data_IF_776377384934
#
_entry.id   IF_776377384934
#
_cell.length_a   1.000
_cell.length_b   1.000
_cell.length_c   1.000
_cell.angle_alpha   90.00
_cell.angle_beta   90.00
_cell.angle_gamma   90.00
#
_symmetry.space_group_name_H-M   'P 1'
#
loop_
_entity.id
_entity.type
_entity.pdbx_description
1 polymer ?
#
# COMPACT_ATOMS: atom_id res chain seq x y z
N UNK A 1 -8.44 48.58 6.72
CA UNK A 1 -7.59 49.59 7.37
C UNK A 1 -6.56 49.18 7.67
N UNK A 2 -5.45 48.49 6.65
CA UNK A 2 -4.28 48.53 6.09
C UNK A 2 -3.22 47.83 7.16
N UNK A 3 -3.22 48.05 8.07
CA UNK A 3 -2.87 47.91 9.48
C UNK A 3 -2.66 46.01 9.72
N UNK A 4 -1.84 45.45 9.50
CA UNK A 4 -1.22 44.43 9.86
C UNK A 4 -0.71 43.94 11.78
N UNK A 5 -1.52 43.11 12.00
CA UNK A 5 -1.26 42.67 13.51
C UNK A 5 0.00 41.84 13.93
N UNK A 6 -0.01 41.51 15.28
CA UNK A 6 1.09 40.61 15.15
C UNK A 6 2.31 41.28 15.00
N UNK A 7 4.02 40.53 14.86
CA UNK A 7 4.86 40.92 14.31
C UNK A 7 4.89 41.93 13.18
N UNK A 8 3.81 41.51 12.02
CA UNK A 8 4.23 42.35 11.11
C UNK A 8 3.58 43.46 11.48
N UNK A 9 2.56 43.41 11.83
CA UNK A 9 2.25 45.21 12.78
C UNK A 9 3.40 45.88 13.63
N UNK A 10 3.78 44.95 14.54
CA UNK A 10 4.84 45.70 15.16
C UNK A 10 6.48 46.50 13.86
N UNK A 11 6.61 45.38 13.14
CA UNK A 11 7.66 45.92 12.33
C UNK A 11 7.07 46.83 11.02
N UNK A 12 6.05 47.14 10.70
CA UNK A 12 4.93 48.28 10.18
C UNK A 12 5.12 49.47 11.15
N UNK A 13 4.99 49.50 12.10
CA UNK A 13 4.58 50.68 13.19
C UNK A 13 5.88 50.84 13.88
N UNK A 14 7.32 50.56 13.38
CA UNK A 14 8.98 50.65 14.12
C UNK A 14 8.73 50.31 15.44
N UNK A 15 7.61 49.71 15.74
CA UNK A 15 8.00 49.07 17.21
C UNK A 15 9.21 48.15 17.25
N UNK A 16 9.35 47.05 16.24
CA UNK A 16 10.54 46.37 16.31
C UNK A 16 11.57 46.36 14.86
N UNK A 17 12.75 46.03 14.78
CA UNK A 17 13.54 46.78 14.14
C UNK A 17 14.12 45.07 13.07
N UNK A 18 13.66 43.88 14.10
CA UNK A 18 13.49 42.39 13.24
C UNK A 18 12.80 41.20 13.78
N UNK A 19 12.81 40.67 12.83
CA UNK A 19 11.36 39.91 12.67
C UNK A 19 11.85 38.10 13.58
N UNK A 20 11.90 37.19 14.21
CA UNK A 20 12.75 36.04 14.92
C UNK A 20 12.10 35.02 14.52
N UNK A 21 10.83 34.84 13.61
CA UNK A 21 10.06 33.85 13.29
C UNK A 21 10.09 33.72 11.76
N UNK A 22 9.46 32.66 11.22
CA UNK A 22 9.32 31.98 9.69
C UNK A 22 8.13 32.70 9.69
N UNK A 23 7.95 33.04 8.15
CA UNK A 23 6.98 34.53 7.16
C UNK A 23 6.68 33.39 6.05
N UNK A 24 5.53 33.10 5.79
CA UNK A 24 5.28 33.29 4.32
C UNK A 24 5.56 34.28 3.88
N UNK A 25 6.16 34.31 2.73
CA UNK A 25 6.22 35.71 1.50
C UNK A 25 4.53 35.12 0.92
N UNK A 26 4.10 36.63 1.26
CA UNK A 26 2.95 37.21 0.72
C UNK A 26 2.72 38.30 -0.04
N UNK A 27 1.94 38.18 -1.10
CA UNK A 27 2.24 39.55 -2.02
C UNK A 27 1.80 40.73 -0.97
N UNK A 28 1.28 40.36 -0.59
CA UNK A 28 0.80 41.78 0.94
C UNK A 28 1.81 42.16 1.71
N UNK A 29 2.73 41.25 1.98
CA UNK A 29 3.42 41.72 3.35
C UNK A 29 4.41 42.17 2.76
N UNK A 30 5.02 41.82 1.36
CA UNK A 30 6.44 41.78 0.71
C UNK A 30 6.20 43.31 0.49
N UNK A 31 5.03 44.15 0.62
CA UNK A 31 5.37 45.67 0.34
C UNK A 31 5.54 46.23 1.60
N UNK A 32 5.24 45.84 2.97
CA UNK A 32 5.48 46.49 3.87
C UNK A 32 6.41 45.96 5.06
N UNK A 33 7.30 44.82 4.44
CA UNK A 33 8.44 44.32 4.95
C UNK A 33 9.39 43.71 4.47
N UNK A 34 10.97 43.55 4.43
CA UNK A 34 11.86 43.01 3.76
C UNK A 34 12.33 41.68 4.52
N UNK A 35 12.17 40.66 3.77
CA UNK A 35 12.79 39.20 3.85
C UNK A 35 14.13 39.17 3.68
N UNK A 36 14.67 38.46 4.80
CA UNK A 36 15.89 37.66 4.88
C UNK A 36 15.88 36.52 3.74
N UNK A 37 17.05 36.41 3.15
CA UNK A 37 16.95 35.29 2.44
C UNK A 37 17.18 34.00 3.00
N UNK A 38 16.09 32.79 2.66
CA UNK A 38 16.14 31.43 3.55
C UNK A 38 17.39 30.69 3.26
N UNK A 39 18.29 30.95 4.43
CA UNK A 39 19.62 30.32 3.87
C UNK A 39 19.40 28.43 4.27
N UNK A 40 18.17 28.45 4.57
CA UNK A 40 18.17 26.63 4.53
C UNK A 40 16.40 26.57 3.55
N UNK A 41 16.56 25.59 2.52
CA UNK A 41 15.69 25.31 2.18
C UNK A 41 14.47 24.32 3.54
N UNK A 42 13.10 25.23 3.38
CA UNK A 42 12.23 24.47 4.10
C UNK A 42 11.07 24.07 3.58
N UNK A 43 10.20 23.03 4.01
CA UNK A 43 9.62 22.22 2.87
C UNK A 43 7.79 21.54 3.92
N UNK A 44 7.29 22.04 3.47
CA UNK A 44 5.83 21.23 4.22
C UNK A 44 5.12 20.28 3.54
N UNK A 45 5.56 19.26 4.18
CA UNK A 45 4.63 18.12 3.23
C UNK A 45 3.62 16.81 4.46
N UNK A 46 2.64 16.22 2.92
CA UNK A 46 2.13 15.00 3.96
C UNK A 46 3.18 14.42 4.02
N UNK A 47 3.16 13.58 5.70
CA UNK A 47 3.92 12.53 6.25
C UNK A 47 2.60 11.65 6.47
N UNK A 48 3.36 10.38 6.21
CA UNK A 48 1.90 8.98 6.21
C UNK A 48 2.79 7.92 6.45
N UNK A 49 2.33 6.70 7.10
CA UNK A 49 2.64 5.35 7.24
C UNK A 49 2.60 4.57 5.76
N UNK A 50 3.33 4.14 4.88
CA UNK A 50 2.91 3.52 3.99
C UNK A 50 1.99 2.46 4.45
N UNK A 51 0.94 2.36 3.53
CA UNK A 51 -0.39 1.32 3.82
C UNK A 51 0.01 0.12 3.19
N UNK A 52 -0.51 -0.93 3.70
CA UNK A 52 -0.10 -2.49 3.21
C UNK A 52 -0.89 -2.48 1.90
N UNK A 53 0.19 -3.33 1.17
CA UNK A 53 -0.29 -3.65 -0.14
C UNK A 53 -1.94 -4.60 -0.28
N UNK A 54 -2.10 -5.22 1.46
CA UNK A 54 -3.21 -5.92 1.18
C UNK A 54 -4.53 -5.18 1.44
N UNK A 55 -4.10 -3.34 1.26
CA UNK A 55 -5.57 -3.05 1.18
C UNK A 55 -5.62 -2.68 0.14
N UNK A 56 -5.02 -2.29 -1.01
CA UNK A 56 -5.08 -1.02 -2.40
C UNK A 56 -5.32 -2.51 -3.75
N UNK A 57 -5.23 -3.77 -3.14
CA UNK A 57 -5.26 -4.72 -4.23
C UNK A 57 -5.88 -6.00 -3.88
N UNK A 58 -6.12 -7.04 -4.79
CA UNK A 58 -6.65 -8.60 -4.55
C UNK A 58 -5.09 -9.36 -3.93
N UNK A 59 -4.48 -9.29 -3.12
CA UNK A 59 -3.63 -9.68 -2.82
C UNK A 59 -2.78 -11.72 -3.38
N UNK A 60 -4.21 -12.46 -3.12
CA UNK A 60 -4.28 -13.70 -3.75
C UNK A 60 -3.62 -14.19 -5.07
N UNK A 61 -4.05 -12.83 -6.13
CA UNK A 61 -3.85 -13.24 -7.41
C UNK A 61 -2.06 -12.28 -8.08
N UNK A 62 -1.76 -11.30 -6.52
CA UNK A 62 -0.23 -11.23 -7.09
C UNK A 62 0.74 -12.01 -6.83
N UNK A 63 1.00 -12.94 -6.14
CA UNK A 63 2.12 -13.93 -6.34
C UNK A 63 2.60 -14.76 -7.57
N UNK A 64 1.72 -14.80 -8.70
CA UNK A 64 2.14 -15.04 -9.71
C UNK A 64 1.79 -14.59 -10.79
N UNK A 65 2.50 -14.12 -12.38
CA UNK A 65 1.98 -12.97 -13.11
C UNK A 65 0.80 -13.92 -13.57
N UNK A 66 0.43 -13.43 -14.51
CA UNK A 66 -0.48 -14.02 -15.38
C UNK A 66 -0.60 -15.03 -16.19
N UNK A 67 0.67 -14.75 -16.73
CA UNK A 67 1.60 -16.01 -17.47
C UNK A 67 1.76 -17.55 -17.00
N UNK A 68 1.93 -17.15 -15.40
CA UNK A 68 2.14 -18.52 -14.97
C UNK A 68 1.29 -19.04 -13.99
N UNK A 69 -0.19 -18.38 -14.11
CA UNK A 69 -1.10 -18.72 -13.95
C UNK A 69 -1.98 -19.65 -15.34
N UNK A 70 -1.91 -19.07 -16.18
CA UNK A 70 -2.06 -20.13 -17.32
C UNK A 70 -1.17 -21.09 -17.81
N UNK A 71 0.00 -20.98 -17.47
CA UNK A 71 0.87 -22.67 -17.19
C UNK A 71 0.60 -23.49 -16.18
N UNK A 72 0.11 -23.31 -14.91
CA UNK A 72 -0.75 -23.63 -13.97
C UNK A 72 -1.78 -24.64 -14.01
N UNK A 73 -2.71 -23.58 -14.77
CA UNK A 73 -3.79 -24.32 -15.74
C UNK A 73 -4.20 -25.15 -16.58
N UNK A 74 -2.93 -24.57 -17.82
CA UNK A 74 -2.33 -26.04 -18.86
C UNK A 74 -1.54 -27.31 -18.03
N UNK A 75 -1.09 -26.81 -17.24
CA UNK A 75 -0.22 -28.02 -16.66
C UNK A 75 -1.05 -28.98 -16.00
N UNK A 76 -2.10 -28.87 -15.43
CA UNK A 76 -3.16 -29.31 -14.76
C UNK A 76 -3.80 -30.42 -15.80
N UNK A 77 -4.60 -29.04 -16.46
CA UNK A 77 -5.23 -29.86 -17.95
C UNK A 77 -4.35 -30.72 -18.52
N UNK A 78 -3.51 -30.54 -18.70
CA UNK A 78 -2.68 -31.59 -19.51
C UNK A 78 -2.21 -32.95 -18.97
N UNK A 79 -1.91 -32.98 -17.60
CA UNK A 79 -1.90 -33.85 -16.55
C UNK A 79 -3.36 -34.91 -15.99
N UNK A 80 -4.05 -33.89 -16.28
CA UNK A 80 -5.45 -34.99 -16.06
C UNK A 80 -6.20 -35.85 -17.69
N UNK A 81 -5.36 -34.55 -18.45
CA UNK A 81 -5.96 -35.78 -19.76
C UNK A 81 -5.21 -36.96 -19.93
N UNK A 82 -3.72 -36.59 -19.67
CA UNK A 82 -2.67 -37.77 -20.15
C UNK A 82 -2.81 -39.10 -19.12
N UNK A 83 -3.30 -38.59 -17.44
CA UNK A 83 -3.79 -39.38 -16.54
C UNK A 83 -5.34 -40.36 -17.43
N UNK A 84 -6.08 -39.34 -17.68
CA UNK A 84 -7.55 -39.99 -18.73
C UNK A 84 -7.14 -41.01 -19.52
N UNK A 85 -5.84 -40.39 -20.56
CA UNK A 85 -5.69 -41.85 -21.44
C UNK A 85 -4.98 -42.57 -21.29
N UNK A 86 -3.86 -42.67 -19.75
CA UNK A 86 -3.29 -44.18 -19.78
C UNK A 86 -4.22 -44.62 -18.62
N UNK A 87 -5.35 -44.11 -17.97
CA UNK A 87 -6.30 -45.01 -17.37
C UNK A 87 -7.43 -45.74 -18.74
N UNK A 88 -7.84 -45.15 -19.72
CA UNK A 88 -8.37 -45.53 -20.80
C UNK A 88 -7.17 -46.70 -21.46
N UNK A 89 -6.27 -46.54 -22.14
CA UNK A 89 -5.29 -47.63 -22.31
C UNK A 89 -5.05 -48.55 -21.55
N UNK A 90 -4.83 -48.72 -20.05
CA UNK A 90 -4.80 -50.07 -19.26
C UNK A 90 -6.29 -50.38 -18.60
N UNK A 91 -7.10 -49.75 -19.06
CA UNK A 91 -8.74 -50.65 -19.63
C UNK A 91 -8.72 -51.18 -20.55
N UNK A 92 -8.06 -50.82 -21.30
CA UNK A 92 -8.29 -51.49 -23.00
C UNK A 92 -7.04 -52.91 -22.62
N UNK A 93 -5.73 -52.56 -22.36
CA UNK A 93 -4.82 -54.04 -22.36
C UNK A 93 -5.62 -54.94 -21.61
N UNK A 94 -5.99 -54.50 -20.33
CA UNK A 94 -6.13 -55.20 -18.91
C UNK A 94 -7.70 -55.85 -19.00
N UNK A 95 -8.87 -55.80 -19.39
CA UNK A 95 -10.07 -56.28 -20.21
C UNK A 95 -9.90 -57.20 -20.37
N UNK A 96 -8.38 -57.67 -21.51
CA UNK A 96 -8.07 -58.83 -22.10
C UNK A 96 -7.58 -60.04 -21.04
N UNK A 97 -7.57 -59.57 -19.43
CA UNK A 97 -6.87 -60.05 -18.22
C UNK A 97 -7.99 -60.58 -17.02
N UNK A 98 -8.63 -59.63 -16.87
CA UNK A 98 -9.52 -59.43 -15.67
C UNK A 98 -10.70 -58.63 -15.52
N UNK A 99 -11.82 -59.62 -14.96
CA UNK A 99 -13.51 -59.23 -14.87
C UNK A 99 -13.82 -57.52 -14.54
N UNK A 100 -13.09 -57.28 -12.90
CA UNK A 100 -13.13 -56.99 -12.14
C UNK A 100 -12.21 -55.20 -11.95
N UNK A 101 -12.17 -54.28 -12.91
CA UNK A 101 -12.05 -53.25 -12.97
C UNK A 101 -13.18 -52.05 -13.00
N UNK A 102 -12.87 -51.35 -11.97
CA UNK A 102 -13.64 -49.90 -11.92
C UNK A 102 -13.21 -48.96 -13.34
N UNK A 103 -14.87 -48.91 -14.04
CA UNK A 103 -14.53 -48.15 -15.08
C UNK A 103 -14.28 -46.98 -14.75
N UNK A 104 -12.63 -46.12 -15.57
CA UNK A 104 -12.24 -45.13 -15.35
C UNK A 104 -13.58 -44.05 -15.93
N UNK A 105 -14.34 -42.51 -14.85
CA UNK A 105 -15.41 -42.33 -14.93
C UNK A 105 -14.77 -40.58 -15.40
N UNK A 106 -15.01 -39.81 -16.30
CA UNK A 106 -14.45 -38.40 -16.35
C UNK A 106 -14.65 -37.99 -14.94
N UNK A 107 -15.70 -38.06 -14.43
CA UNK A 107 -15.77 -37.08 -13.37
C UNK A 107 -15.07 -37.92 -11.89
N UNK A 108 -14.43 -39.18 -11.73
CA UNK A 108 -13.69 -39.31 -10.54
C UNK A 108 -12.07 -38.56 -11.03
N UNK A 109 -11.86 -38.37 -12.51
CA UNK A 109 -10.48 -38.54 -13.18
C UNK A 109 -10.33 -36.93 -12.70
N UNK A 110 -11.37 -35.71 -12.74
CA UNK A 110 -11.60 -34.55 -12.68
C UNK A 110 -11.33 -34.04 -10.74
N UNK A 111 -12.30 -35.08 -10.60
CA UNK A 111 -11.95 -34.95 -8.62
C UNK A 111 -10.49 -35.60 -8.03
N UNK A 112 -9.78 -36.70 -9.10
CA UNK A 112 -8.50 -37.21 -8.71
C UNK A 112 -8.13 -35.53 -8.99
N UNK A 113 -8.02 -34.82 -10.15
CA UNK A 113 -7.03 -33.80 -10.33
C UNK A 113 -7.21 -33.14 -9.76
N UNK A 114 -8.36 -32.61 -9.15
CA UNK A 114 -8.57 -31.42 -7.60
C UNK A 114 -7.83 -32.05 -7.02
N UNK A 115 -8.56 -32.95 -5.91
CA UNK A 115 -7.18 -33.60 -5.35
C UNK A 115 -5.74 -33.44 -5.14
N UNK A 116 -4.98 -33.85 -6.11
CA UNK A 116 -4.12 -33.40 -6.43
C UNK A 116 -3.67 -32.37 -6.47
N UNK A 117 -4.38 -31.43 -6.73
CA UNK A 117 -4.13 -29.75 -6.69
C UNK A 117 -4.12 -29.08 -5.27
N UNK A 118 -5.59 -30.06 -4.50
CA UNK A 118 -4.86 -29.87 -2.98
C UNK A 118 -4.13 -30.55 -2.15
N UNK A 119 -3.24 -31.01 -2.75
CA UNK A 119 -2.57 -32.16 -2.11
C UNK A 119 -2.61 -33.00 -1.43
N UNK A 120 -4.12 -33.43 -1.73
CA UNK A 120 -5.02 -34.54 -1.07
C UNK A 120 -4.86 -36.25 -1.71
N UNK A 121 -4.77 -36.85 -1.17
CA UNK A 121 -4.51 -38.02 -1.73
C UNK A 121 -5.54 -39.10 -2.45
N UNK A 122 -5.78 -39.60 -3.34
CA UNK A 122 -6.88 -40.29 -4.14
C UNK A 122 -7.42 -41.23 -3.57
N UNK A 123 -8.44 -41.49 -3.96
CA UNK A 123 -9.26 -42.77 -3.31
C UNK A 123 -8.67 -43.85 -4.52
N UNK A 124 -8.83 -43.36 -5.96
CA UNK A 124 -8.80 -44.26 -6.98
C UNK A 124 -7.19 -44.49 -7.10
N UNK A 125 -6.63 -45.89 -6.46
CA UNK A 125 -5.45 -46.66 -6.81
C UNK A 125 -5.06 -46.66 -8.79
N UNK A 126 -4.14 -45.70 -9.04
CA UNK A 126 -3.48 -46.50 -10.14
C UNK A 126 -2.92 -47.87 -10.02
N UNK A 127 -3.42 -48.54 -10.97
CA UNK A 127 -2.49 -49.91 -10.70
C UNK A 127 -1.17 -49.86 -11.83
N UNK A 128 -0.78 -49.21 -12.95
CA UNK A 128 0.21 -49.31 -13.71
C UNK A 128 1.13 -48.50 -12.94
N UNK A 129 2.33 -48.68 -13.79
CA UNK A 129 3.04 -47.87 -13.47
C UNK A 129 3.51 -46.33 -14.25
N UNK A 130 3.75 -46.70 -15.11
CA UNK A 130 3.02 -44.91 -16.00
C UNK A 130 2.09 -44.10 -15.25
N UNK A 131 0.97 -44.56 -14.44
CA UNK A 131 0.01 -43.61 -13.84
C UNK A 131 0.57 -43.19 -12.46
N UNK A 132 1.54 -43.81 -12.06
CA UNK A 132 1.93 -43.35 -10.53
C UNK A 132 2.97 -43.02 -10.94
N UNK A 133 3.74 -42.83 -11.66
CA UNK A 133 4.93 -41.66 -12.09
C UNK A 133 4.18 -40.59 -12.72
N UNK A 134 3.83 -40.12 -13.10
CA UNK A 134 2.58 -39.43 -14.23
C UNK A 134 1.80 -38.26 -12.53
N UNK A 135 1.10 -39.46 -11.51
CA UNK A 135 0.98 -38.83 -10.08
C UNK A 135 1.91 -38.19 -9.52
N UNK A 136 3.07 -39.07 -9.06
CA UNK A 136 3.78 -38.41 -8.49
C UNK A 136 4.76 -37.47 -8.58
N UNK A 137 5.03 -37.67 -10.16
CA UNK A 137 5.32 -35.76 -10.94
C UNK A 137 4.83 -34.51 -10.51
N UNK A 138 3.57 -35.37 -11.22
CA UNK A 138 2.66 -34.06 -10.81
C UNK A 138 2.21 -33.23 -9.49
N UNK A 139 2.13 -34.23 -8.46
CA UNK A 139 2.29 -33.65 -6.95
C UNK A 139 3.49 -33.13 -6.34
N UNK A 140 4.84 -33.82 -6.77
CA UNK A 140 6.20 -32.91 -6.36
C UNK A 140 6.21 -31.36 -6.77
N UNK A 141 5.54 -31.27 -8.43
CA UNK A 141 5.72 -29.97 -9.20
C UNK A 141 5.01 -28.94 -8.19
N UNK A 142 3.65 -29.76 -8.12
CA UNK A 142 2.15 -28.76 -7.55
C UNK A 142 3.09 -28.69 -5.71
N UNK A 143 3.33 -29.60 -5.00
CA UNK A 143 3.87 -28.70 -4.15
C UNK A 143 5.25 -28.09 -4.42
N UNK A 144 5.83 -28.08 -4.76
CA UNK A 144 7.02 -26.27 -4.95
C UNK A 144 5.96 -25.57 -5.46
N UNK A 145 4.90 -25.53 -6.43
CA UNK A 145 4.06 -24.06 -6.65
C UNK A 145 3.48 -24.09 -5.31
N UNK A 146 3.11 -24.83 -4.91
CA UNK A 146 2.23 -23.91 -3.33
C UNK A 146 3.26 -23.48 -2.46
N UNK A 147 4.54 -24.34 -2.16
CA UNK A 147 5.26 -23.83 -1.54
C UNK A 147 6.50 -21.99 -1.77
N UNK A 148 6.40 -21.63 -3.37
CA UNK A 148 6.48 -21.10 -3.74
C UNK A 148 5.59 -19.59 -3.93
N UNK A 149 3.96 -20.05 -4.13
CA UNK A 149 2.98 -19.41 -3.97
C UNK A 149 3.12 -18.62 -2.32
N UNK A 150 3.36 -19.79 -1.29
CA UNK A 150 2.53 -19.45 -0.16
C UNK A 150 4.03 -18.40 0.68
N UNK A 151 5.28 -18.83 0.22
CA UNK A 151 6.27 -17.23 0.13
C UNK A 151 6.05 -16.63 -0.28
N UNK A 152 5.53 -16.56 -1.68
CA UNK A 152 5.26 -15.35 -2.17
C UNK A 152 4.20 -14.30 -1.36
N UNK A 153 3.50 -14.67 -1.35
CA UNK A 153 1.94 -14.23 -0.75
C UNK A 153 2.89 -13.83 0.81
N UNK A 154 3.71 -14.16 1.56
CA UNK A 154 3.54 -13.58 2.77
C UNK A 154 4.95 -12.68 2.74
N UNK A 155 5.61 -12.74 1.79
CA UNK A 155 5.71 -11.36 1.36
C UNK A 155 5.70 -10.18 0.95
N UNK A 156 4.73 -10.48 -0.20
CA UNK A 156 3.71 -9.50 -0.13
C UNK A 156 2.89 -8.54 0.45
N UNK A 157 1.98 -9.55 1.47
CA UNK A 157 1.64 -8.87 2.77
C UNK A 157 2.15 -7.92 3.55
N UNK A 158 3.81 -8.15 3.91
CA UNK A 158 4.81 -7.53 4.63
C UNK A 158 5.22 -6.40 3.49
N UNK A 159 4.84 -6.10 2.39
CA UNK A 159 5.76 -5.55 1.63
C UNK A 159 4.64 -4.22 1.51
N UNK A 160 5.23 -2.57 1.70
CA UNK A 160 4.52 -1.66 1.51
C UNK A 160 3.83 -1.39 0.31
N UNK A 161 3.23 -0.85 0.63
CA UNK A 161 2.28 0.04 -1.38
C UNK A 161 3.02 0.84 -1.22
N UNK A 162 2.99 1.02 -3.00
CA UNK A 162 3.46 2.60 -3.47
C UNK A 162 2.74 3.21 -4.11
N UNK A 163 1.30 3.26 -3.97
CA UNK A 163 0.12 3.85 -4.81
C UNK A 163 0.05 5.13 -4.24
N UNK A 164 0.39 5.50 -3.17
CA UNK A 164 0.10 7.41 -2.88
C UNK A 164 1.30 7.95 -3.60
N UNK A 165 1.35 9.05 -4.32
CA UNK A 165 2.61 9.34 -5.06
C UNK A 165 2.35 10.87 -5.37
N UNK A 166 0.55 11.05 -5.24
CA UNK A 166 0.70 12.85 -5.69
C UNK A 166 -0.54 12.83 -4.55
N UNK A 167 -1.02 14.62 -4.54
CA UNK A 167 -2.03 14.82 -3.35
C UNK A 167 -3.82 14.14 -4.07
N UNK A 168 -3.52 13.83 -5.48
CA UNK A 168 -4.67 13.29 -5.83
C UNK A 168 -4.99 12.00 -5.44
N UNK A 169 -4.11 10.94 -5.67
CA UNK A 169 -3.75 10.08 -4.78
C UNK A 169 -4.12 9.89 -3.84
N UNK A 170 -3.62 10.98 -2.70
CA UNK A 170 -3.95 11.08 -1.35
C UNK A 170 -5.50 11.59 -1.15
N UNK A 171 -6.01 12.27 -1.77
CA UNK A 171 -7.35 12.45 -2.05
C UNK A 171 -8.57 11.71 -2.04
N UNK A 172 -7.90 10.45 -3.11
CA UNK A 172 -8.92 9.44 -3.82
C UNK A 172 -8.30 8.09 -2.52
N UNK A 173 -7.16 8.16 -1.48
CA UNK A 173 -6.94 7.08 -0.73
C UNK A 173 -8.05 7.14 0.29
N UNK A 174 -7.59 5.83 0.91
CA UNK A 174 -8.60 5.72 2.44
C UNK A 174 -7.88 6.15 3.62
N UNK A 175 -6.60 7.03 3.91
CA UNK A 175 -6.20 7.71 4.47
C UNK A 175 -6.97 8.96 5.04
N UNK A 176 -7.30 8.83 6.26
CA UNK A 176 -7.51 10.48 7.08
C UNK A 176 -6.56 11.45 6.75
N UNK A 177 -6.62 12.83 6.97
CA UNK A 177 -5.40 13.91 6.79
C UNK A 177 -5.95 14.71 8.08
N UNK A 178 -4.98 15.84 8.44
CA UNK A 178 -4.64 16.41 9.17
C UNK A 178 -3.19 17.06 9.00
N UNK A 179 -3.75 18.61 9.64
CA UNK A 179 -2.23 19.24 9.68
C UNK A 179 -1.78 19.97 11.21
N UNK A 180 -0.61 20.06 11.22
CA UNK A 180 -0.03 20.67 12.37
C UNK A 180 -0.53 22.13 12.64
N UNK A 181 -1.46 22.05 14.02
CA UNK A 181 -1.75 23.37 14.60
C UNK A 181 -0.84 24.93 14.59
N UNK A 182 -0.68 25.12 13.74
CA UNK A 182 0.06 26.40 13.43
C UNK A 182 -1.11 27.31 12.82
N UNK A 183 -0.86 28.58 12.88
CA UNK A 183 -1.12 29.88 12.13
C UNK A 183 -0.89 29.73 11.01
N UNK A 184 -0.34 29.44 10.35
CA UNK A 184 0.31 28.99 9.22
C UNK A 184 -0.73 28.15 8.24
N UNK A 185 -0.90 27.00 8.87
CA UNK A 185 -1.41 25.53 8.42
C UNK A 185 -3.22 25.89 8.49
N UNK A 186 -3.60 26.61 9.20
CA UNK A 186 -4.84 27.05 9.77
C UNK A 186 -5.16 28.39 8.60
N UNK A 187 -4.52 29.37 7.99
CA UNK A 187 -4.59 30.20 7.10
C UNK A 187 -4.25 29.82 5.38
N UNK A 188 -3.25 28.58 5.34
CA UNK A 188 -3.09 28.20 4.33
C UNK A 188 -4.35 27.18 3.70
N UNK A 189 -5.21 26.30 4.50
CA UNK A 189 -6.17 25.81 4.05
C UNK A 189 -7.33 26.10 4.27
N UNK A 190 -7.58 27.46 4.95
CA UNK A 190 -8.95 28.29 4.47
C UNK A 190 -9.01 28.50 3.73
N UNK A 191 -7.40 29.57 2.75
CA UNK A 191 -7.54 30.48 1.59
C UNK A 191 -7.15 29.79 0.65
N UNK A 192 -7.33 28.41 0.92
CA UNK A 192 -6.37 27.95 -0.77
C UNK A 192 -7.54 27.98 -2.08
N UNK A 193 -6.35 28.05 -3.28
CA UNK A 193 -7.69 28.33 -4.55
C UNK A 193 -7.54 26.66 -5.32
N UNK A 194 -6.61 25.94 -4.83
CA UNK A 194 -6.22 24.83 -5.84
C UNK A 194 -6.91 23.75 -5.36
N UNK A 195 -7.64 23.67 -6.91
CA UNK A 195 -8.76 21.92 -6.46
C UNK A 195 -8.83 21.28 -5.56
N UNK A 196 -7.67 20.42 -5.46
CA UNK A 196 -6.94 19.33 -5.18
C UNK A 196 -6.67 19.44 -3.90
N UNK A 197 -5.82 20.49 -3.17
CA UNK A 197 -5.73 20.85 -1.65
C UNK A 197 -7.23 21.63 -1.43
N UNK A 198 -7.99 21.99 -1.63
CA UNK A 198 -9.26 22.63 -1.34
C UNK A 198 -10.04 21.39 -1.07
N UNK A 199 -10.26 20.68 -1.86
CA UNK A 199 -10.81 19.13 -2.01
C UNK A 199 -10.23 18.13 -0.84
N UNK A 200 -8.76 18.03 -0.42
CA UNK A 200 -8.49 17.40 0.80
C UNK A 200 -9.00 17.95 2.20
N UNK A 201 -8.86 19.19 2.42
CA UNK A 201 -9.05 20.06 3.33
C UNK A 201 -10.79 19.97 3.77
N UNK A 202 -12.14 20.37 2.50
CA UNK A 202 -12.49 19.76 2.81
C UNK A 202 -13.36 18.60 2.98
N UNK A 203 -12.80 17.37 2.18
CA UNK A 203 -13.32 15.91 2.07
C UNK A 203 -12.89 15.16 3.18
N UNK A 204 -11.62 15.28 3.41
CA UNK A 204 -10.61 14.47 4.55
C UNK A 204 -10.27 15.43 6.03
N UNK A 205 -10.29 16.59 5.73
CA UNK A 205 -10.19 17.28 7.16
C UNK A 205 -11.17 17.90 8.05
N UNK A 206 -12.42 18.67 7.40
CA UNK A 206 -13.17 18.83 7.98
C UNK A 206 -14.16 18.25 7.94
N UNK A 207 -14.38 17.71 9.75
CA UNK A 207 -15.34 16.84 10.47
C UNK A 207 -16.52 17.64 10.36
N UNK A 208 -17.70 16.51 9.74
CA UNK A 208 -18.90 17.08 9.68
C UNK A 208 -19.51 17.01 10.60
N UNK A 209 -19.46 17.11 11.62
CA UNK A 209 -19.76 17.73 13.53
C UNK A 209 -19.12 19.23 13.29
N UNK A 210 -18.29 19.52 12.66
CA UNK A 210 -17.69 21.10 12.85
C UNK A 210 -16.41 21.47 14.15
N UNK A 211 -15.65 19.75 14.91
CA UNK A 211 -14.96 20.11 15.96
C UNK A 211 -13.95 20.26 15.24
N UNK A 212 -12.92 21.06 15.50
CA UNK A 212 -11.45 21.94 15.28
C UNK A 212 -10.02 20.92 15.44
N UNK A 213 -10.95 19.58 15.49
CA UNK A 213 -9.99 18.29 16.01
C UNK A 213 -9.07 18.05 14.96
N UNK A 214 -8.73 18.70 13.72
CA UNK A 214 -7.74 17.81 12.54
C UNK A 214 -6.96 18.68 12.79
N UNK A 215 -6.74 20.25 12.93
CA UNK A 215 -5.68 20.74 13.86
C UNK A 215 -4.88 20.41 15.09
N UNK A 216 -3.98 19.65 15.02
CA UNK A 216 -3.33 18.72 16.11
C UNK A 216 -1.99 19.04 16.53
N UNK A 217 -1.61 19.17 17.40
CA UNK A 217 -0.59 18.85 17.90
C UNK A 217 0.64 18.40 17.36
N UNK A 218 1.94 18.34 17.20
CA UNK A 218 3.01 17.84 16.18
C UNK A 218 2.82 16.17 17.17
N UNK A 219 3.14 16.37 18.49
CA UNK A 219 3.18 15.19 18.96
C UNK A 219 2.06 14.15 18.84
N UNK A 220 0.69 14.77 18.90
CA UNK A 220 -0.40 13.93 18.70
C UNK A 220 -0.82 13.58 16.86
N UNK A 221 0.00 14.48 16.34
CA UNK A 221 0.32 14.28 14.69
C UNK A 221 0.78 12.93 14.42
N UNK A 222 2.28 12.85 14.97
CA UNK A 222 3.16 12.06 14.62
C UNK A 222 2.85 10.52 15.29
N UNK A 223 1.90 10.35 16.59
CA UNK A 223 1.92 9.06 17.03
C UNK A 223 0.47 8.52 16.17
N UNK A 224 -0.46 9.42 15.58
CA UNK A 224 -1.51 9.43 14.60
C UNK A 224 -0.53 8.58 13.37
N UNK A 225 0.43 9.16 12.79
CA UNK A 225 0.96 8.74 11.95
C UNK A 225 1.63 7.11 12.25
N UNK A 226 2.00 7.01 13.31
CA UNK A 226 2.74 6.42 13.77
C UNK A 226 1.70 4.63 13.49
N UNK A 227 0.32 4.86 14.17
CA UNK A 227 -0.64 3.77 14.15
C UNK A 227 -0.71 3.93 12.63
N UNK A 228 -0.76 4.21 11.92
CA UNK A 228 -0.93 4.15 10.55
C UNK A 228 -2.27 4.66 10.17
N UNK A 229 -2.71 4.38 8.62
CA UNK A 229 -4.07 5.05 8.39
C UNK A 229 -4.38 6.80 8.22
N UNK A 230 -3.14 7.39 8.91
CA UNK A 230 -3.25 8.56 8.92
C UNK A 230 -2.21 9.64 8.11
N UNK A 231 -2.49 10.67 7.15
CA UNK A 231 -1.76 11.70 6.61
C UNK A 231 -1.76 12.90 7.44
N UNK A 232 -0.45 13.79 7.63
CA UNK A 232 -0.19 14.71 8.74
C UNK A 232 0.45 15.71 7.92
N UNK A 233 0.19 16.98 7.57
CA UNK A 233 0.57 18.09 6.95
C UNK A 233 1.17 18.34 7.76
N UNK A 234 3.02 18.54 7.70
CA UNK A 234 3.58 19.27 8.48
C UNK A 234 4.94 20.05 7.46
N UNK A 235 5.88 20.97 8.91
CA UNK A 235 6.83 21.40 8.23
C UNK A 235 8.08 20.29 8.48
N UNK A 236 8.72 19.66 7.50
CA UNK A 236 10.05 18.50 7.63
C UNK A 236 10.66 19.30 8.86
N UNK A 237 11.28 19.97 8.41
CA UNK A 237 12.20 20.51 9.40
C UNK A 237 12.05 20.00 11.56
N UNK A 238 10.62 20.62 11.25
CA UNK A 238 10.01 20.35 12.70
C UNK A 238 10.06 19.27 13.29
N UNK A 239 9.41 18.20 11.89
CA UNK A 239 9.02 16.85 12.51
C UNK A 239 10.40 16.16 12.41
N UNK A 240 11.29 16.60 12.10
CA UNK A 240 12.67 16.25 11.91
C UNK A 240 13.64 15.60 13.38
N UNK A 241 12.96 16.83 14.15
CA UNK A 241 13.75 17.12 15.58
C UNK A 241 13.11 16.36 17.09
N UNK A 242 11.89 15.66 16.54
CA UNK A 242 11.06 14.91 17.41
C UNK A 242 12.16 13.35 17.21
N UNK A 243 12.41 12.89 18.73
CA UNK A 243 13.42 11.77 18.89
C UNK A 243 12.35 10.71 18.55
N UNK A 244 11.23 11.30 19.19
CA UNK A 244 10.26 10.10 18.85
C UNK A 244 9.54 9.70 17.64
N UNK A 245 9.61 10.14 16.77
CA UNK A 245 9.62 10.29 15.65
C UNK A 245 10.50 8.98 14.97
N UNK A 246 11.86 8.75 15.42
CA UNK A 246 12.78 8.28 15.11
C UNK A 246 13.27 6.78 16.28
N UNK A 247 12.82 6.77 17.25
CA UNK A 247 13.14 6.10 18.20
C UNK A 247 13.15 4.53 18.08
N UNK A 248 11.70 4.44 17.64
CA UNK A 248 11.62 2.87 17.24
C UNK A 248 10.99 2.85 16.10
N UNK A 249 11.83 2.62 15.15
CA UNK A 249 11.47 1.85 13.56
C UNK A 249 11.31 0.46 13.61
N UNK A 250 10.11 -0.22 13.58
CA UNK A 250 9.71 -1.52 12.97
C UNK A 250 11.19 -1.83 12.03
N UNK A 251 11.74 -2.74 12.29
CA UNK A 251 12.96 -2.71 11.12
C UNK A 251 12.72 -2.88 9.67
N UNK A 252 11.72 -2.03 9.19
CA UNK A 252 11.05 -2.20 7.84
C UNK A 252 10.91 0.02 7.51
N UNK A 253 11.09 0.13 8.60
CA UNK A 253 11.57 1.79 8.31
C UNK A 253 12.61 2.33 8.09
N UNK A 254 13.11 2.10 6.65
CA UNK A 254 13.87 3.07 5.76
C UNK A 254 13.54 4.56 6.16
N UNK A 255 13.72 4.91 7.21
CA UNK A 255 13.46 6.60 8.05
C UNK A 255 14.21 7.61 6.96
N UNK A 256 15.44 7.11 6.27
CA UNK A 256 16.28 7.61 5.54
C UNK A 256 15.97 7.98 4.16
N UNK A 257 14.40 7.03 2.86
CA UNK A 257 14.43 7.06 2.01
C UNK A 257 12.75 6.75 1.88
N UNK A 258 11.86 6.44 2.51
CA UNK A 258 10.59 5.68 2.55
C UNK A 258 9.17 6.71 3.49
N UNK A 259 9.64 7.81 3.35
CA UNK A 259 8.35 9.23 3.25
C UNK A 259 7.83 9.48 2.36
N UNK A 260 7.23 8.81 1.66
CA UNK A 260 6.65 9.34 -0.20
C UNK A 260 6.08 10.89 0.35
N UNK A 261 7.00 11.61 -0.05
CA UNK A 261 6.85 13.36 0.27
C UNK A 261 6.22 13.53 -1.01
N UNK A 262 4.69 14.21 -0.60
CA UNK A 262 4.22 15.05 -1.96
C UNK A 262 4.03 16.13 -2.11
N UNK A 263 4.69 16.49 -3.04
CA UNK A 263 5.94 18.05 -3.34
C UNK A 263 4.35 18.92 -3.09
N UNK A 264 4.70 19.83 -1.80
CA UNK A 264 4.51 21.03 -1.72
C UNK A 264 5.41 21.94 -2.69
N UNK A 265 5.36 21.96 -4.04
CA UNK A 265 6.19 23.33 -4.27
C UNK A 265 5.49 24.80 -4.05
N UNK A 266 6.12 25.37 -3.44
CA UNK A 266 5.37 26.80 -3.41
C UNK A 266 6.53 27.48 -4.03
N UNK A 267 6.01 28.43 -5.56
CA UNK A 267 6.34 29.58 -5.56
C UNK A 267 5.70 30.78 -4.99
#
# INVERSE_FOLDING_TARGET
>A
TGKFSGMIGELQSDLADLGGTALFLTADRIKEIDYLSMTTPTSVKFIFRSPKLSFTDNVFLLPFSATVWVCIISFIVLSGVLLLIIMKVELRCTRVRYQNIVRPNLIDTVMNMFGALCQQGSYVEPKSLPSKCLILLSLIILMFLYASYSANIVALIQSPSNKIKTLEDLLNSRLEAGAEDTVYNRYYFMHETEPVRKAIYDRKMKHRDGSDSTFITLQKGVEKVRQGQYAFHVELGVCYKLPEAFLNPPKTLGFQQKLWMIFQQML
#
